data_IF_365908945847
#
_entry.id   IF_365908945847
#
_cell.length_a   1.000
_cell.length_b   1.000
_cell.length_c   1.000
_cell.angle_alpha   90.00
_cell.angle_beta   90.00
_cell.angle_gamma   90.00
#
_symmetry.space_group_name_H-M   'P 1'
#
loop_
_entity.id
_entity.type
_entity.pdbx_description
1 polymer ?
#
# COMPACT_ATOMS: atom_id res chain seq x y z
N UNK A 1 39.65 -21.34 -6.30
CA UNK A 1 38.67 -20.70 -5.28
C UNK A 1 38.28 -19.29 -6.30
N UNK A 2 36.85 -19.65 -7.21
CA UNK A 2 35.71 -19.39 -8.23
C UNK A 2 34.70 -18.34 -6.82
N UNK A 3 35.23 -16.78 -7.22
CA UNK A 3 34.42 -15.86 -6.44
C UNK A 3 32.89 -15.65 -7.31
N UNK A 4 32.07 -15.98 -7.11
CA UNK A 4 30.54 -15.69 -7.49
C UNK A 4 30.60 -14.31 -6.94
N UNK A 5 30.77 -13.47 -8.34
CA UNK A 5 30.18 -11.91 -8.58
C UNK A 5 28.74 -12.52 -8.08
N UNK A 6 28.08 -11.50 -7.14
CA UNK A 6 26.79 -11.39 -6.88
C UNK A 6 26.42 -9.95 -8.09
N UNK A 7 25.78 -11.21 -9.33
CA UNK A 7 25.11 -9.64 -9.98
C UNK A 7 24.19 -9.06 -9.21
N UNK A 8 24.22 -7.69 -9.19
CA UNK A 8 23.11 -6.62 -8.44
C UNK A 8 22.26 -6.55 -9.62
N UNK A 9 21.05 -7.48 -8.92
CA UNK A 9 20.30 -7.41 -9.60
C UNK A 9 19.46 -5.89 -9.61
N UNK A 10 19.40 -4.98 -10.58
CA UNK A 10 18.89 -3.71 -10.76
C UNK A 10 17.33 -4.25 -10.63
N UNK A 11 16.88 -4.03 -9.17
CA UNK A 11 15.61 -3.95 -8.88
C UNK A 11 15.13 -2.70 -9.15
N UNK A 12 14.59 -2.67 -10.97
CA UNK A 12 13.94 -2.05 -11.37
C UNK A 12 12.22 -1.93 -10.57
N UNK A 13 12.00 -0.81 -10.10
CA UNK A 13 10.57 -1.13 -9.56
C UNK A 13 9.67 -0.32 -10.71
N UNK A 14 8.64 -1.37 -10.85
CA UNK A 14 7.53 -1.08 -12.01
C UNK A 14 6.46 -0.48 -11.20
N UNK A 15 6.40 1.14 -12.14
CA UNK A 15 5.29 1.75 -11.66
C UNK A 15 4.59 2.09 -12.68
N UNK A 16 3.12 2.06 -12.32
CA UNK A 16 2.06 1.97 -12.93
C UNK A 16 1.18 3.38 -13.46
N UNK A 17 1.01 4.00 -14.43
CA UNK A 17 -0.28 5.25 -14.75
C UNK A 17 -1.21 5.02 -15.34
N UNK A 18 -2.06 5.92 -15.48
CA UNK A 18 -3.45 5.97 -16.17
C UNK A 18 -3.01 7.62 -16.46
N UNK A 19 -4.25 7.50 -17.95
CA UNK A 19 -4.31 8.72 -18.71
C UNK A 19 -5.39 9.59 -18.26
N UNK A 20 -4.88 10.75 -17.54
CA UNK A 20 -6.04 11.81 -16.92
C UNK A 20 -7.06 12.76 -17.50
N UNK A 21 -6.02 13.32 -18.67
CA UNK A 21 -7.10 13.81 -19.32
C UNK A 21 -8.68 13.10 -19.85
N UNK A 22 -9.40 13.95 -19.91
CA UNK A 22 -10.70 13.79 -20.43
C UNK A 22 -11.03 13.65 -21.83
N UNK A 23 -9.98 14.01 -22.68
CA UNK A 23 -10.60 14.02 -24.04
C UNK A 23 -9.62 12.87 -24.60
N UNK A 24 -10.13 11.55 -24.96
CA UNK A 24 -9.53 10.64 -25.49
C UNK A 24 -8.89 10.95 -27.10
N UNK A 25 -9.72 11.47 -27.74
CA UNK A 25 -9.09 12.07 -29.09
C UNK A 25 -8.71 13.44 -29.89
N UNK A 26 -8.54 14.19 -28.07
CA UNK A 26 -7.34 15.51 -28.80
C UNK A 26 -5.75 15.36 -28.59
N UNK A 27 -6.06 15.73 -29.84
CA UNK A 27 -4.54 15.13 -30.79
C UNK A 27 -2.97 16.22 -30.38
N UNK A 28 -3.99 17.62 -30.16
CA UNK A 28 -3.10 18.80 -29.14
C UNK A 28 -3.28 18.83 -27.70
N UNK A 29 -3.73 18.06 -27.51
CA UNK A 29 -3.56 17.90 -25.74
C UNK A 29 -2.28 17.27 -25.41
N UNK A 30 -1.21 17.88 -24.19
CA UNK A 30 -0.22 17.19 -23.80
C UNK A 30 -0.50 15.86 -22.93
N UNK A 31 -0.31 14.87 -23.13
CA UNK A 31 -1.18 13.66 -22.57
C UNK A 31 -0.54 13.10 -21.08
N UNK A 32 -1.38 14.11 -20.64
CA UNK A 32 -1.36 14.11 -19.08
C UNK A 32 -1.64 12.44 -18.11
N UNK A 33 -0.63 11.83 -17.77
CA UNK A 33 -0.80 10.68 -16.98
C UNK A 33 -0.25 10.52 -15.50
N UNK A 34 -1.32 9.99 -14.67
CA UNK A 34 -1.30 9.97 -13.31
C UNK A 34 -0.99 8.98 -12.93
N UNK A 35 -0.27 8.85 -11.71
CA UNK A 35 0.69 7.70 -11.41
C UNK A 35 -0.40 7.23 -10.41
N UNK A 36 -0.36 5.83 -10.35
CA UNK A 36 -1.21 4.94 -9.50
C UNK A 36 -0.43 4.58 -8.08
N UNK A 37 -1.14 4.67 -6.87
CA UNK A 37 -0.87 4.73 -5.67
C UNK A 37 -0.12 3.36 -5.45
N UNK A 38 1.21 3.02 -4.44
CA UNK A 38 1.86 2.14 -4.57
C UNK A 38 1.44 0.92 -4.41
N UNK A 39 0.27 0.79 -3.57
CA UNK A 39 -0.34 -0.27 -3.02
C UNK A 39 -1.19 -0.92 -4.57
N UNK A 40 -1.80 0.19 -5.17
CA UNK A 40 -2.54 0.11 -6.37
C UNK A 40 -1.39 -0.58 -7.48
N UNK A 41 -0.46 0.06 -7.93
CA UNK A 41 0.29 -0.39 -8.72
C UNK A 41 1.26 -2.08 -8.43
N UNK A 42 1.17 -2.04 -6.77
CA UNK A 42 1.80 -3.04 -6.81
C UNK A 42 0.48 -4.50 -7.19
N UNK A 43 -0.47 -4.64 -7.07
CA UNK A 43 -1.36 -5.52 -7.13
C UNK A 43 -1.83 -5.57 -9.05
N UNK A 44 -1.52 -4.41 -9.16
CA UNK A 44 -1.68 -4.38 -10.97
C UNK A 44 -0.67 -5.06 -11.01
N UNK A 45 1.02 -4.93 -10.80
CA UNK A 45 1.78 -5.69 -11.29
C UNK A 45 1.89 -6.78 -11.02
N UNK A 46 1.56 -7.25 -9.90
CA UNK A 46 1.17 -8.77 -9.47
C UNK A 46 0.32 -9.39 -10.37
N UNK A 47 -1.14 -8.81 -10.74
CA UNK A 47 -1.74 -9.08 -11.84
C UNK A 47 -1.47 -9.71 -13.00
N UNK A 48 -0.03 -8.41 -14.02
CA UNK A 48 0.71 -8.58 -14.49
C UNK A 48 1.23 -9.76 -14.71
N UNK A 49 2.57 -10.19 -13.71
CA UNK A 49 3.50 -10.92 -14.04
C UNK A 49 2.38 -12.46 -13.20
N UNK A 50 0.79 -12.71 -13.25
CA UNK A 50 0.61 -13.89 -13.39
C UNK A 50 0.73 -14.42 -14.65
N UNK A 51 1.32 -15.63 -14.34
CA UNK A 51 0.91 -16.50 -15.69
C UNK A 51 -0.35 -17.04 -16.32
N UNK A 52 -1.60 -16.57 -16.11
CA UNK A 52 -2.78 -16.97 -16.61
C UNK A 52 -3.38 -15.70 -17.54
N UNK A 53 -4.08 -16.47 -18.33
CA UNK A 53 -4.79 -16.13 -19.30
C UNK A 53 -5.57 -15.04 -19.20
N UNK A 54 -6.17 -14.95 -18.07
CA UNK A 54 -6.97 -13.66 -17.37
C UNK A 54 -5.76 -12.37 -17.12
N UNK A 55 -5.44 -11.19 -17.93
CA UNK A 55 -4.57 -10.46 -17.29
C UNK A 55 -6.01 -9.02 -16.66
N UNK A 56 -6.42 -9.74 -15.77
CA UNK A 56 -7.54 -8.75 -14.47
C UNK A 56 -7.01 -8.29 -13.47
N UNK A 57 -6.76 -7.01 -13.25
CA UNK A 57 -6.95 -6.80 -11.92
C UNK A 57 -7.78 -6.27 -11.00
N UNK A 58 -8.39 -6.22 -10.07
CA UNK A 58 -9.51 -5.85 -9.53
C UNK A 58 -8.70 -4.45 -8.56
N UNK A 59 -9.37 -3.27 -8.40
CA UNK A 59 -9.05 -2.34 -7.88
C UNK A 59 -10.85 -1.87 -7.27
N UNK A 60 -10.64 -1.00 -6.16
CA UNK A 60 -11.61 -0.76 -5.76
C UNK A 60 -13.00 -0.43 -6.28
N UNK A 61 -13.04 1.36 -6.97
CA UNK A 61 -13.64 1.42 -7.77
C UNK A 61 -13.27 1.38 -9.56
N UNK A 62 -12.38 0.84 -10.09
CA UNK A 62 -12.07 0.05 -10.99
C UNK A 62 -11.55 -1.52 -11.32
N UNK A 63 -11.65 -1.75 -12.42
CA UNK A 63 -11.13 -3.59 -13.03
C UNK A 63 -10.08 -2.42 -14.27
N UNK A 64 -9.15 -3.25 -14.12
CA UNK A 64 -7.65 -3.35 -15.15
C UNK A 64 -8.04 -4.16 -15.95
N UNK A 65 -8.09 -4.10 -17.32
CA UNK A 65 -7.86 -4.87 -18.26
C UNK A 65 -6.67 -5.19 -18.80
N UNK A 66 -5.51 -5.71 -18.31
CA UNK A 66 -4.02 -5.67 -18.89
C UNK A 66 -3.78 -6.01 -20.02
N UNK A 67 -4.80 -6.78 -20.71
CA UNK A 67 -4.82 -7.41 -22.03
C UNK A 67 -5.06 -6.18 -23.56
N UNK A 68 -5.57 -5.46 -22.85
CA UNK A 68 -5.75 -3.80 -23.46
C UNK A 68 -5.53 -2.66 -23.01
N UNK A 69 -4.99 -2.70 -21.50
CA UNK A 69 -4.24 -1.52 -21.42
C UNK A 69 -5.57 -0.77 -20.99
N UNK A 70 -6.14 -1.04 -20.44
CA UNK A 70 -7.25 0.16 -20.09
C UNK A 70 -8.04 -0.27 -18.60
N UNK A 71 -8.09 0.68 -17.92
CA UNK A 71 -8.95 0.88 -16.76
C UNK A 71 -10.49 0.97 -17.01
N UNK A 72 -10.96 0.43 -16.27
CA UNK A 72 -12.73 0.63 -16.78
C UNK A 72 -13.26 0.80 -15.05
N UNK A 73 -14.52 2.22 -15.14
CA UNK A 73 -15.14 2.38 -13.92
C UNK A 73 -15.90 1.26 -13.44
N UNK A 74 -15.95 0.85 -12.39
CA UNK A 74 -17.25 0.07 -11.77
C UNK A 74 -18.72 0.83 -11.67
N UNK A 75 -18.41 2.10 -11.56
CA UNK A 75 -19.76 2.81 -11.41
C UNK A 75 -20.27 3.38 -12.83
N UNK A 76 -19.52 3.13 -13.74
CA UNK A 76 -19.54 3.63 -15.35
C UNK A 76 -18.89 2.69 -16.07
N UNK A 77 -19.23 1.21 -16.84
CA UNK A 77 -18.66 0.55 -17.65
C UNK A 77 -17.88 1.30 -19.01
N UNK A 78 -18.35 2.87 -19.31
CA UNK A 78 -18.61 3.37 -20.68
C UNK A 78 -17.01 4.15 -20.42
N UNK A 79 -16.79 4.75 -18.91
CA UNK A 79 -15.67 5.52 -18.74
C UNK A 79 -14.38 4.57 -18.62
N UNK A 80 -13.55 4.59 -19.47
CA UNK A 80 -12.47 3.68 -19.79
C UNK A 80 -11.78 4.95 -19.62
N UNK A 81 -9.93 4.26 -19.62
CA UNK A 81 -8.68 4.78 -19.32
C UNK A 81 -7.87 4.07 -19.63
N UNK A 82 -6.85 4.82 -20.44
CA UNK A 82 -5.82 4.13 -21.01
C UNK A 82 -4.61 3.79 -19.98
N UNK A 83 -3.77 2.73 -19.73
CA UNK A 83 -3.32 2.52 -18.64
C UNK A 83 -1.23 2.44 -19.51
N UNK A 84 -0.50 2.70 -18.76
CA UNK A 84 0.57 2.47 -19.16
C UNK A 84 1.55 1.93 -17.77
N UNK A 85 2.64 1.15 -17.75
CA UNK A 85 3.87 0.27 -17.30
C UNK A 85 5.06 1.52 -17.36
N UNK A 86 5.67 1.84 -16.12
CA UNK A 86 7.19 1.78 -16.34
C UNK A 86 8.55 1.62 -15.75
N UNK A 87 9.13 1.53 -16.22
CA UNK A 87 10.66 0.68 -14.98
C UNK A 87 10.90 1.99 -14.38
N UNK A 88 10.66 1.76 -13.23
CA UNK A 88 12.01 3.31 -12.78
C UNK A 88 13.03 2.69 -12.02
N UNK A 89 14.38 3.41 -12.25
CA UNK A 89 15.48 2.77 -12.24
C UNK A 89 15.61 3.21 -10.29
N UNK A 90 16.54 2.61 -9.77
CA UNK A 90 16.31 2.56 -8.32
C UNK A 90 17.29 4.09 -7.86
N UNK A 91 18.16 4.75 -9.38
CA UNK A 91 19.20 6.04 -8.35
C UNK A 91 18.24 7.35 -8.46
N UNK A 92 16.92 6.96 -9.24
CA UNK A 92 16.04 8.57 -8.89
C UNK A 92 15.28 8.65 -7.57
N UNK A 93 14.97 7.28 -6.66
CA UNK A 93 14.88 7.26 -5.45
C UNK A 93 15.54 7.37 -4.11
N UNK A 94 16.84 7.55 -4.57
CA UNK A 94 17.64 7.38 -3.46
C UNK A 94 18.45 8.65 -3.25
N UNK A 95 17.96 9.84 -3.91
CA UNK A 95 18.62 11.26 -3.87
C UNK A 95 17.91 12.07 -2.57
N UNK A 96 16.75 11.41 -2.04
CA UNK A 96 15.98 12.01 -1.00
C UNK A 96 16.58 11.92 0.46
N UNK A 97 18.01 10.93 0.64
CA UNK A 97 17.96 10.45 1.88
C UNK A 97 19.20 11.23 2.71
N UNK A 98 20.23 11.50 1.66
CA UNK A 98 21.62 11.85 1.78
C UNK A 98 22.04 13.21 2.29
N UNK A 99 20.63 13.83 2.10
CA UNK A 99 21.40 15.59 2.96
C UNK A 99 20.80 15.73 4.36
N UNK A 100 20.05 14.69 5.01
CA UNK A 100 20.23 14.46 5.86
C UNK A 100 21.16 13.97 7.58
N UNK A 101 22.14 13.26 6.58
CA UNK A 101 23.24 12.67 7.17
C UNK A 101 24.55 13.58 7.80
N UNK A 102 24.28 14.98 6.91
CA UNK A 102 25.67 15.71 6.84
C UNK A 102 25.63 16.78 8.11
N UNK A 103 24.69 16.60 9.05
CA UNK A 103 24.76 17.98 10.45
C UNK A 103 25.80 17.38 11.28
N UNK A 104 26.96 17.65 11.56
CA UNK A 104 27.95 17.19 12.64
C UNK A 104 26.94 17.39 13.76
N UNK A 105 26.42 16.29 14.32
CA UNK A 105 25.68 16.05 15.70
C UNK A 105 26.98 16.53 16.58
N UNK A 106 27.28 17.83 17.11
CA UNK A 106 28.03 18.56 18.22
C UNK A 106 28.03 17.76 19.45
N UNK A 107 28.85 16.36 19.67
CA UNK A 107 28.97 15.58 20.83
C UNK A 107 28.74 16.18 22.13
N UNK A 108 28.49 17.46 22.78
CA UNK A 108 28.85 17.55 23.86
C UNK A 108 27.63 17.94 24.34
N UNK A 109 26.88 17.15 25.19
CA UNK A 109 26.16 16.77 25.72
C UNK A 109 26.26 16.31 27.00
N UNK A 110 26.66 16.36 28.31
CA UNK A 110 26.64 15.35 29.40
C UNK A 110 25.22 15.48 29.89
N UNK A 111 25.14 13.98 29.95
CA UNK A 111 23.37 13.39 30.18
C UNK A 111 24.01 13.97 31.74
N UNK A 112 23.61 14.77 32.48
CA UNK A 112 23.96 14.56 33.76
C UNK A 112 22.63 14.33 34.19
N UNK A 113 22.61 12.98 35.20
CA UNK A 113 21.54 12.02 35.99
C UNK A 113 20.55 12.32 36.48
N UNK A 114 19.96 13.48 36.48
CA UNK A 114 18.86 14.10 37.42
C UNK A 114 17.21 14.03 36.59
N UNK A 115 16.26 13.41 37.80
CA UNK A 115 14.80 13.33 37.10
C UNK A 115 14.61 12.47 36.13
N UNK A 116 14.31 11.19 36.54
CA UNK A 116 13.06 10.50 36.02
C UNK A 116 12.01 11.25 35.41
N UNK A 117 11.53 10.24 34.09
CA UNK A 117 10.54 11.45 33.89
C UNK A 117 9.39 10.69 34.66
N UNK A 118 7.80 11.44 34.85
CA UNK A 118 6.79 11.03 36.23
C UNK A 118 6.00 10.16 35.20
N UNK A 119 6.37 9.37 33.99
CA UNK A 119 5.36 8.89 33.68
C UNK A 119 5.64 7.13 34.29
N UNK A 120 6.56 7.21 34.69
CA UNK A 120 6.81 5.15 35.46
C UNK A 120 6.43 5.38 37.02
N UNK A 121 4.91 5.09 36.93
CA UNK A 121 4.54 4.78 38.29
C UNK A 121 3.15 4.15 37.50
N UNK A 122 3.32 3.04 37.20
CA UNK A 122 2.59 1.69 37.20
C UNK A 122 2.17 1.38 38.58
N UNK A 123 0.79 2.13 39.92
CA UNK A 123 0.64 1.70 40.83
C UNK A 123 -0.03 -0.04 40.28
N UNK A 124 0.25 -0.65 40.80
CA UNK A 124 -0.08 -2.64 40.56
C UNK A 124 -1.50 -2.38 41.73
N UNK A 125 -2.55 -2.36 41.42
CA UNK A 125 -3.68 -1.98 41.81
C UNK A 125 -3.87 -3.76 42.33
N UNK A 126 -3.87 -4.69 42.84
CA UNK A 126 -4.06 -6.07 43.12
C UNK A 126 -5.79 -5.70 44.28
N UNK A 127 -6.60 -6.20 43.59
CA UNK A 127 -8.04 -6.23 44.60
C UNK A 127 -8.85 -7.44 43.75
N UNK A 128 -9.01 -8.74 44.18
CA UNK A 128 -9.53 -9.67 45.21
C UNK A 128 -10.86 -9.32 44.42
N UNK A 129 -11.67 -10.35 43.98
CA UNK A 129 -12.53 -11.58 44.31
C UNK A 129 -13.74 -11.04 44.97
N UNK A 130 -15.16 -11.56 44.17
CA UNK A 130 -16.04 -12.15 44.50
C UNK A 130 -16.86 -12.48 43.16
N UNK A 131 -16.72 -13.88 42.55
CA UNK A 131 -18.48 -14.53 43.10
C UNK A 131 -19.49 -14.34 42.81
N UNK A 132 -20.18 -15.58 42.34
CA UNK A 132 -21.45 -15.94 42.27
C UNK A 132 -22.27 -15.22 41.35
N UNK A 133 -23.40 -15.81 40.47
CA UNK A 133 -23.63 -17.21 40.03
C UNK A 133 -24.61 -16.95 39.12
N UNK A 134 -25.05 -18.08 38.30
CA UNK A 134 -26.12 -18.98 37.53
C UNK A 134 -27.39 -18.37 36.94
N UNK A 135 -27.50 -18.63 35.69
CA UNK A 135 -29.06 -17.84 35.12
C UNK A 135 -29.13 -18.91 33.30
N UNK A 136 -29.56 -20.30 33.74
CA UNK A 136 -29.82 -21.57 32.68
C UNK A 136 -31.09 -21.35 31.72
N UNK A 137 -31.04 -21.95 30.92
CA UNK A 137 -32.45 -21.94 30.08
C UNK A 137 -33.80 -21.15 29.45
N UNK A 138 -34.57 -21.38 28.23
CA UNK A 138 -34.68 -22.36 27.37
C UNK A 138 -35.54 -21.46 26.25
N UNK A 139 -35.14 -22.55 25.02
CA UNK A 139 -36.35 -22.71 23.92
C UNK A 139 -37.53 -21.68 24.02
N UNK A 140 -38.16 -21.22 22.32
CA UNK A 140 -38.40 -22.05 21.90
C UNK A 140 -39.35 -21.07 20.42
N UNK A 141 -38.99 -21.20 19.43
CA UNK A 141 -39.96 -21.64 18.20
C UNK A 141 -40.44 -20.53 16.68
N UNK A 142 -40.37 -21.97 15.95
CA UNK A 142 -40.40 -21.86 14.52
C UNK A 142 -42.00 -21.21 14.09
N UNK A 143 -41.73 -20.33 13.29
CA UNK A 143 -43.22 -20.13 12.50
C UNK A 143 -43.04 -19.74 11.27
N UNK A 144 -43.24 -20.44 10.53
CA UNK A 144 -43.38 -20.47 8.95
C UNK A 144 -44.83 -19.89 8.70
N UNK A 145 -44.76 -18.65 7.65
CA UNK A 145 -45.94 -18.26 7.64
C UNK A 145 -46.57 -18.03 6.26
N UNK A 146 -47.12 -18.55 5.35
CA UNK A 146 -47.89 -18.82 4.06
C UNK A 146 -47.94 -18.01 2.86
#
# INVERSE_FOLDING_TARGET
MESHAIKGVDQSRAQWYWKSNSDSWSTNGNEEWTKYADIESAIIEEAFNRQNKTKLAELDNYSINLTHCIQISKSNPNEQRHIKRALTSRNESQALREERLFLPLALSKTFNNDRAPSWLTQEVVTSSSSDEHCGDEIEVSAGTNS
#
